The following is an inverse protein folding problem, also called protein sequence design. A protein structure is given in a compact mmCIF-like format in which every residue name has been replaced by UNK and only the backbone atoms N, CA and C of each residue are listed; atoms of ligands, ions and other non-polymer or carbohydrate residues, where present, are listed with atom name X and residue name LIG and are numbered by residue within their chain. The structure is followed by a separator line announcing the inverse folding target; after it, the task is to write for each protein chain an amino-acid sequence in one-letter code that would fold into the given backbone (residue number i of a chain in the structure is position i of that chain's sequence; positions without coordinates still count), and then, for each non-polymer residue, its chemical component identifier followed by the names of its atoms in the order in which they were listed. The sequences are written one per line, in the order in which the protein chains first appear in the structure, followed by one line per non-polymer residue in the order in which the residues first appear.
data_IF_991085438733
#
_entry.id   IF_991085438733
#
_cell.length_a   1.000
_cell.length_b   1.000
_cell.length_c   1.000
_cell.angle_alpha   90.00
_cell.angle_beta   90.00
_cell.angle_gamma   90.00
#
_symmetry.space_group_name_H-M   'P 1'
#
loop_
_entity.id
_entity.type
_entity.pdbx_description
1 polymer ?
#
# COMPACT_ATOMS: atom_id res chain seq x y z
N UNK A 1 16.54 10.59 -6.93
CA UNK A 1 15.08 10.37 -6.49
C UNK A 1 14.31 9.47 -6.23
N UNK A 2 13.75 9.21 -4.97
CA UNK A 2 12.46 7.44 -4.49
C UNK A 2 11.72 7.63 -5.63
N UNK A 3 11.03 6.75 -6.65
CA UNK A 3 10.24 6.45 -7.34
C UNK A 3 8.68 6.92 -6.16
N UNK A 4 7.64 7.49 -6.75
CA UNK A 4 6.05 7.62 -6.01
C UNK A 4 6.09 5.95 -5.33
N UNK A 5 6.51 5.06 -6.09
CA UNK A 5 5.73 3.44 -5.73
C UNK A 5 6.76 3.08 -4.65
N UNK A 6 8.31 3.67 -4.56
CA UNK A 6 9.39 3.30 -3.13
C UNK A 6 9.13 4.35 -1.79
N UNK A 7 8.29 5.24 -2.06
CA UNK A 7 8.05 5.94 -0.84
C UNK A 7 6.51 5.05 -0.34
N UNK A 8 5.61 4.77 -1.62
CA UNK A 8 4.34 4.04 -0.81
C UNK A 8 4.99 2.99 -0.37
N UNK A 9 5.63 1.81 -1.02
CA UNK A 9 6.36 0.71 -0.26
C UNK A 9 6.91 1.26 1.57
N UNK A 10 7.57 2.33 1.57
CA UNK A 10 8.10 3.03 2.50
C UNK A 10 7.26 2.92 3.95
N UNK A 11 5.62 3.43 3.45
CA UNK A 11 4.58 3.60 4.12
C UNK A 11 3.90 2.37 4.92
N UNK A 12 3.88 1.58 3.87
CA UNK A 12 2.92 0.04 4.06
C UNK A 12 4.24 -0.52 5.56
N UNK A 13 5.56 -0.20 5.04
CA UNK A 13 6.16 -0.63 6.57
C UNK A 13 6.18 -0.18 7.73
N UNK A 14 5.70 1.56 7.39
CA UNK A 14 6.07 2.76 9.10
C UNK A 14 3.75 2.36 9.11
N UNK A 15 3.21 1.87 8.20
CA UNK A 15 1.93 1.70 9.43
C UNK A 15 2.07 0.21 9.67
N UNK A 16 2.70 -0.83 9.58
CA UNK A 16 3.15 -2.16 10.04
C UNK A 16 3.82 -1.89 11.36
N UNK A 17 4.74 -1.08 11.44
CA UNK A 17 5.81 -0.23 12.84
C UNK A 17 4.97 0.31 13.98
N UNK A 18 3.48 0.80 13.24
CA UNK A 18 2.90 1.64 13.75
C UNK A 18 1.25 0.55 14.88
N UNK A 19 1.50 -0.72 13.99
CA UNK A 19 0.48 -1.58 14.94
C UNK A 19 -0.29 -1.84 14.10
N UNK A 20 -1.54 -2.94 14.75
CA UNK A 20 -2.82 -3.06 13.74
C UNK A 20 -4.00 -2.20 15.15
N UNK A 21 -4.96 -1.17 14.04
CA UNK A 21 -6.17 -0.22 14.43
C UNK A 21 -6.75 -1.49 15.16
N UNK A 22 -7.41 -0.93 16.10
CA UNK A 22 -8.47 -1.61 17.22
C UNK A 22 -9.66 -1.97 16.04
N UNK A 23 -10.54 -2.85 16.33
CA UNK A 23 -12.11 -3.69 15.18
C UNK A 23 -11.17 -4.58 14.06
N UNK A 24 -9.55 -4.59 13.84
CA UNK A 24 -9.15 -4.92 12.71
C UNK A 24 -9.12 -6.34 12.79
N UNK A 25 -9.06 -6.91 11.93
CA UNK A 25 -8.50 -8.23 12.16
C UNK A 25 -6.79 -8.15 11.72
N UNK A 26 -5.68 -8.54 12.57
CA UNK A 26 -4.58 -8.65 12.78
C UNK A 26 -3.81 -9.51 11.84
N UNK A 27 -4.07 -10.86 11.62
CA UNK A 27 -3.55 -11.39 10.50
C UNK A 27 -3.38 -10.77 9.24
N UNK A 28 -5.40 -10.72 8.88
CA UNK A 28 -4.89 -9.90 7.45
C UNK A 28 -4.50 -8.55 7.11
N UNK A 29 -4.88 -8.19 7.96
CA UNK A 29 -4.13 -6.53 8.00
C UNK A 29 -2.69 -6.58 7.70
N UNK A 30 -1.75 -7.06 8.62
CA UNK A 30 -0.42 -7.42 8.07
C UNK A 30 -0.01 -8.16 7.09
N UNK A 31 -0.93 -9.34 6.31
CA UNK A 31 -0.61 -10.23 5.32
C UNK A 31 -0.71 -8.68 4.50
N UNK A 32 -1.76 -7.70 4.67
CA UNK A 32 -2.16 -6.86 2.96
C UNK A 32 -0.85 -5.98 3.33
N UNK A 33 -0.33 -5.44 4.32
CA UNK A 33 0.75 -4.53 4.30
C UNK A 33 2.07 -4.99 3.34
N UNK A 34 1.70 -6.17 4.19
CA UNK A 34 3.16 -7.17 3.39
C UNK A 34 3.26 -7.20 2.17
N UNK A 35 2.13 -7.40 1.60
CA UNK A 35 1.86 -7.81 0.12
C UNK A 35 1.67 -6.58 -0.39
N UNK A 36 1.14 -5.29 -0.30
CA UNK A 36 1.39 -4.29 -1.11
C UNK A 36 2.69 -3.45 -1.10
N UNK A 37 3.28 -3.92 0.23
CA UNK A 37 5.15 -3.32 0.27
C UNK A 37 5.82 -4.14 -0.65
N UNK A 38 5.29 -5.70 -0.92
CA UNK A 38 6.16 -5.66 -1.77
C UNK A 38 6.02 -5.85 -3.28
N UNK A 39 4.47 -5.40 -3.73
CA UNK A 39 4.23 -4.98 -5.43
C UNK A 39 4.84 -3.55 -5.29
N UNK A 40 4.54 -2.65 -4.21
CA UNK A 40 5.46 -0.99 -4.18
C UNK A 40 6.67 -1.04 -4.76
N UNK A 41 7.46 -2.14 -4.18
CA UNK A 41 8.72 -2.44 -4.71
C UNK A 41 9.10 -2.75 -5.74
N UNK A 42 8.31 -3.90 -6.03
CA UNK A 42 7.84 -5.14 -7.50
C UNK A 42 7.88 -3.81 -8.53
N UNK A 43 6.99 -2.83 -8.13
CA UNK A 43 6.56 -1.60 -9.67
C UNK A 43 7.70 -0.76 -9.47
N UNK A 44 8.12 -0.29 -8.76
CA UNK A 44 9.14 0.74 -8.90
C UNK A 44 10.35 -0.08 -9.78
N UNK A 45 10.88 -1.21 -9.05
CA UNK A 45 11.99 -1.95 -9.76
C UNK A 45 11.57 -2.15 -11.48
N UNK A 46 10.22 -2.61 -11.66
CA UNK A 46 9.85 -2.58 -12.99
C UNK A 46 9.96 -1.21 -14.07
N UNK A 47 9.17 0.01 -13.12
CA UNK A 47 9.11 0.82 -14.07
C UNK A 47 9.80 1.48 -14.41
N UNK A 48 11.66 1.05 -13.52
CA UNK A 48 12.83 1.16 -14.40
C UNK A 48 13.44 0.87 -15.45
N UNK A 49 12.64 -0.47 -15.78
CA UNK A 49 13.04 -1.42 -17.07
C UNK A 49 11.86 -1.14 -18.07
N UNK A 50 10.37 -0.85 -17.58
CA UNK A 50 9.41 -0.96 -18.49
C UNK A 50 8.44 -0.08 -18.06
N UNK A 51 8.58 1.05 -18.37
CA UNK A 51 7.13 2.12 -17.89
C UNK A 51 6.10 1.75 -17.98
N UNK A 52 5.65 0.91 -19.55
CA UNK A 52 4.38 0.44 -19.47
C UNK A 52 3.93 -0.34 -18.50
N UNK A 53 4.95 -1.51 -17.94
CA UNK A 53 4.46 -2.34 -17.58
C UNK A 53 3.87 -1.69 -15.40
N UNK A 54 5.43 -0.83 -15.57
CA UNK A 54 4.95 -0.47 -13.83
C UNK A 54 4.04 0.41 -14.00
N UNK A 55 3.69 1.33 -14.74
CA UNK A 55 2.52 2.02 -14.83
C UNK A 55 1.04 0.77 -14.56
N UNK A 56 0.84 -0.20 -14.79
CA UNK A 56 -0.18 -1.31 -14.64
C UNK A 56 0.15 -1.78 -13.31
N UNK A 57 0.80 -1.93 -13.05
CA UNK A 57 1.34 -2.85 -11.31
C UNK A 57 0.97 -1.39 -10.44
N UNK A 58 1.63 0.11 -11.13
CA UNK A 58 0.88 1.17 -9.93
C UNK A 58 -0.66 1.37 -9.68
N UNK A 59 -1.05 0.98 -11.16
CA UNK A 59 -2.64 0.59 -10.95
C UNK A 59 -3.32 -0.25 -9.62
N UNK A 60 -2.85 -1.37 -10.34
CA UNK A 60 -3.27 -2.57 -9.11
C UNK A 60 -2.74 -2.26 -7.68
N UNK A 61 -1.75 -2.05 -7.51
CA UNK A 61 -0.79 -1.49 -6.27
C UNK A 61 -2.32 -0.01 -5.43
N UNK A 62 -2.72 0.46 -6.55
CA UNK A 62 -3.70 1.84 -5.88
C UNK A 62 -4.77 1.56 -5.80
N UNK A 63 -5.46 0.32 -6.53
CA UNK A 63 -6.46 -0.08 -6.32
C UNK A 63 -6.43 -1.04 -4.84
N UNK A 64 -5.56 -1.70 -4.71
CA UNK A 64 -5.64 -2.45 -3.29
C UNK A 64 -5.18 -1.53 -2.11
N UNK A 65 -4.73 -0.63 -2.38
CA UNK A 65 -4.69 0.58 -1.09
C UNK A 65 -5.68 1.28 -0.90
N UNK A 66 -6.49 1.44 -2.07
CA UNK A 66 -8.28 1.80 -1.46
C UNK A 66 -8.82 0.74 -0.42
N UNK A 67 -8.64 -0.43 -0.78
CA UNK A 67 -9.37 -1.06 0.31
C UNK A 67 -8.83 -1.27 1.29
N UNK A 68 -7.43 -1.19 1.45
CA UNK A 68 -6.57 -0.80 2.52
C UNK A 68 -7.25 0.51 3.47
N UNK A 69 -7.96 1.41 2.91
CA UNK A 69 -7.72 2.74 3.35
C UNK A 69 -9.57 2.27 3.81
N UNK A 70 -10.35 1.67 3.61
CA UNK A 70 -11.72 1.59 4.10
C UNK A 70 -11.52 0.54 4.96
N UNK A 71 -10.66 -0.12 5.41
CA UNK A 71 -10.42 -0.89 6.81
C UNK A 71 -9.56 0.34 7.71
N UNK A 72 -9.19 1.05 7.49
CA UNK A 72 -8.55 2.35 8.56
C UNK A 72 -9.52 3.12 8.78
N UNK A 73 -10.42 3.80 7.34
CA UNK A 73 -11.34 4.61 7.51
C UNK A 73 -12.65 3.81 8.68
N UNK A 74 -12.79 2.86 8.61
CA UNK A 74 -14.01 2.14 9.56
C UNK A 74 -13.39 2.09 11.07
N UNK A 75 -12.44 1.49 10.80
CA UNK A 75 -11.26 1.30 12.54
C UNK A 75 -11.29 2.47 13.44
N UNK A 76 -10.53 3.97 12.37
CA UNK A 76 -10.21 5.28 12.62
C UNK A 76 -11.85 6.45 12.79
N UNK A 77 -12.51 5.69 11.92
CA UNK A 77 -13.78 6.85 12.06
C UNK A 77 -13.35 8.14 11.11
N UNK A 78 -12.13 7.72 9.97
CA UNK A 78 -12.09 8.74 9.10
C UNK A 78 -12.68 8.72 7.69
N UNK A 79 -11.90 9.13 6.94
CA UNK A 79 -12.47 9.55 4.99
C UNK A 79 -11.24 9.60 4.50
N UNK A 80 -9.93 9.26 5.18
CA UNK A 80 -8.99 9.30 3.56
C UNK A 80 -9.31 8.77 2.82
N UNK A 81 -8.74 9.62 1.44
CA UNK A 81 -9.03 8.94 0.19
C UNK A 81 -7.45 8.95 -0.57
N UNK A 82 -7.17 8.08 -1.68
CA UNK A 82 -6.02 8.60 -2.21
C UNK A 82 -6.34 9.47 -3.41
N UNK A 83 -5.08 10.47 -3.39
CA UNK A 83 -5.36 11.56 -4.33
C UNK A 83 -5.37 10.83 -5.85
#
# INVERSE_FOLDING_TARGET
MPTPMRMLGDSFVRLADAGVPPGVDAADYMARLATLEDFARQAADTYSVSPIEGAATFAVVREQTGVLFDQLNAALGTSYRLP
#
